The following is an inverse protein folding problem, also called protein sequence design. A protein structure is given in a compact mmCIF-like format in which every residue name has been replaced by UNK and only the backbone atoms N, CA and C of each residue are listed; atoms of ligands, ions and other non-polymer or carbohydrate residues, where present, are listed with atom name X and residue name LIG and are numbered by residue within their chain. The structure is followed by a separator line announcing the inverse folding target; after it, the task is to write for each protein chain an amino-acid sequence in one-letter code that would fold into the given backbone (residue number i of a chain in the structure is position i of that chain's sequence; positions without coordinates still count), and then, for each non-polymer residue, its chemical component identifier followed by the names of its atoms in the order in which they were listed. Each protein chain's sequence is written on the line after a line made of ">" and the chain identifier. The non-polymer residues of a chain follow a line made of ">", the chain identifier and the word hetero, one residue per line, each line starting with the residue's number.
data_IF_865132876993
#
_entry.id   IF_865132876993
#
_cell.length_a   1.000
_cell.length_b   1.000
_cell.length_c   1.000
_cell.angle_alpha   90.00
_cell.angle_beta   90.00
_cell.angle_gamma   90.00
#
_symmetry.space_group_name_H-M   'P 1'
#
loop_
_entity.id
_entity.type
_entity.pdbx_description
1 polymer ?
#
# COMPACT_ATOMS: atom_id res chain seq x y z
N UNK A 1 3.50 -16.41 -5.91
CA UNK A 1 4.52 -16.81 -5.31
C UNK A 1 5.59 -15.58 -6.18
N UNK A 2 5.49 -14.33 -5.55
CA UNK A 2 6.50 -12.58 -6.13
C UNK A 2 7.54 -12.53 -5.60
N UNK A 3 8.45 -12.52 -6.46
CA UNK A 3 9.81 -12.82 -6.18
C UNK A 3 10.18 -10.77 -6.39
N UNK A 4 10.18 -10.55 -5.29
CA UNK A 4 10.48 -9.03 -5.36
C UNK A 4 11.69 -8.56 -5.83
N UNK A 5 11.70 -8.45 -6.62
CA UNK A 5 13.97 -8.18 -6.64
C UNK A 5 14.02 -6.82 -6.64
N UNK A 6 14.28 -6.66 -5.35
CA UNK A 6 14.47 -5.30 -4.77
C UNK A 6 16.22 -4.68 -5.52
N UNK A 7 16.23 -3.71 -5.86
CA UNK A 7 17.20 -3.16 -6.64
C UNK A 7 18.56 -3.40 -5.77
N UNK A 8 19.40 -4.47 -5.67
CA UNK A 8 21.18 -4.08 -4.99
C UNK A 8 21.70 -2.81 -4.90
N UNK A 9 21.02 -2.28 -4.07
CA UNK A 9 22.25 -0.62 -3.47
C UNK A 9 22.88 -1.21 -2.75
N UNK A 10 24.23 -1.54 -3.32
CA UNK A 10 25.27 -1.96 -2.39
C UNK A 10 25.41 -1.28 -1.19
N UNK A 11 25.54 -2.15 -0.36
CA UNK A 11 25.89 -1.51 1.05
C UNK A 11 26.44 -0.32 1.65
N UNK A 12 25.94 0.93 1.42
CA UNK A 12 26.97 2.18 1.67
C UNK A 12 25.93 2.23 3.77
N UNK A 13 26.44 1.77 4.19
CA UNK A 13 26.40 1.82 5.70
C UNK A 13 26.35 3.58 6.06
N UNK A 14 24.67 3.41 6.38
CA UNK A 14 24.50 5.25 6.63
C UNK A 14 24.78 5.23 8.08
N UNK A 15 25.65 6.18 8.83
CA UNK A 15 25.96 6.31 9.55
C UNK A 15 24.53 7.14 10.51
N UNK A 16 24.43 6.05 11.63
CA UNK A 16 23.39 6.38 12.22
C UNK A 16 23.74 6.24 13.59
N UNK A 17 24.02 7.49 14.20
CA UNK A 17 24.28 7.99 15.86
C UNK A 17 23.55 6.45 16.87
N UNK A 18 24.76 5.85 17.52
CA UNK A 18 24.25 4.92 19.04
C UNK A 18 24.00 5.78 19.81
N UNK A 19 24.06 7.15 19.77
CA UNK A 19 23.55 7.90 21.32
C UNK A 19 21.45 8.35 20.96
N UNK A 20 21.37 9.28 20.00
CA UNK A 20 19.98 9.21 19.63
C UNK A 20 19.42 8.79 18.41
N UNK A 21 19.67 7.65 17.68
CA UNK A 21 19.61 7.15 16.60
C UNK A 21 19.24 7.66 15.47
N UNK A 22 19.65 9.33 15.24
CA UNK A 22 19.33 9.67 14.36
C UNK A 22 20.58 9.37 13.09
N UNK A 23 19.89 10.03 11.89
CA UNK A 23 21.05 9.79 10.94
C UNK A 23 21.91 11.09 9.96
N UNK A 24 23.42 10.32 10.02
CA UNK A 24 23.75 12.16 9.27
C UNK A 24 24.65 12.24 10.07
N UNK A 25 25.08 11.75 11.63
CA UNK A 25 26.10 11.98 12.65
C UNK A 25 26.87 11.18 13.59
N UNK A 26 28.21 11.45 13.56
CA UNK A 26 28.72 10.35 14.92
C UNK A 26 28.20 10.87 16.16
N UNK A 27 28.06 10.04 17.28
CA UNK A 27 28.05 9.68 18.48
C UNK A 27 28.90 10.91 19.03
N UNK A 28 29.89 10.92 18.85
CA UNK A 28 30.72 12.79 18.94
C UNK A 28 30.26 13.85 18.55
N UNK A 29 29.73 13.97 17.74
CA UNK A 29 29.11 15.15 16.91
C UNK A 29 27.58 15.50 17.31
N UNK A 30 27.24 14.39 18.06
CA UNK A 30 25.53 14.49 18.42
C UNK A 30 25.24 15.39 20.20
N UNK A 31 24.58 16.47 19.82
CA UNK A 31 24.02 17.54 20.18
C UNK A 31 22.88 17.12 21.71
N UNK A 32 22.74 16.09 21.05
CA UNK A 32 21.63 15.58 21.75
C UNK A 32 21.91 15.09 22.75
N UNK A 33 21.29 15.49 24.62
CA UNK A 33 21.63 15.31 25.92
C UNK A 33 21.67 14.00 26.38
N UNK A 34 20.37 13.73 26.06
CA UNK A 34 19.39 11.97 25.93
C UNK A 34 19.69 11.12 25.09
N UNK A 35 19.97 9.77 25.76
CA UNK A 35 20.02 8.66 25.08
C UNK A 35 19.17 8.15 24.51
N UNK A 36 18.59 7.59 23.06
CA UNK A 36 17.10 6.77 22.80
C UNK A 36 17.24 5.22 22.51
N UNK A 37 15.88 4.91 23.17
CA UNK A 37 16.10 3.02 23.31
C UNK A 37 16.18 2.70 21.73
N UNK A 38 16.78 1.86 21.36
CA UNK A 38 16.83 1.08 20.07
C UNK A 38 15.67 0.53 20.00
N UNK A 39 14.92 0.21 20.85
CA UNK A 39 13.48 -0.36 20.76
C UNK A 39 12.54 0.21 20.65
N UNK A 40 12.05 1.10 22.17
CA UNK A 40 10.89 1.49 21.66
C UNK A 40 11.03 2.97 20.95
N UNK A 41 12.10 3.52 20.85
CA UNK A 41 12.20 5.09 20.46
C UNK A 41 12.12 6.25 21.44
N UNK A 42 11.81 5.97 22.87
CA UNK A 42 11.87 7.21 23.58
C UNK A 42 13.33 7.74 24.45
N UNK A 43 13.57 8.89 24.02
CA UNK A 43 14.77 9.56 25.07
C UNK A 43 14.94 9.37 26.20
N UNK A 44 16.20 9.24 27.11
CA UNK A 44 16.01 8.67 28.27
C UNK A 44 17.57 8.88 29.03
N UNK A 45 17.27 9.69 29.72
CA UNK A 45 18.99 10.13 30.50
C UNK A 45 19.98 9.10 30.78
N UNK A 46 19.23 7.57 31.27
CA UNK A 46 20.11 6.24 31.31
C UNK A 46 19.61 4.83 30.90
N UNK A 47 20.32 4.52 30.17
CA UNK A 47 19.37 3.22 28.98
C UNK A 47 19.55 2.10 30.19
N UNK A 48 20.35 2.03 31.13
CA UNK A 48 20.49 0.87 32.15
C UNK A 48 19.14 0.83 33.16
N UNK A 49 18.05 1.83 33.54
CA UNK A 49 17.12 1.95 34.42
C UNK A 49 15.74 2.36 33.37
N UNK A 50 16.47 2.06 31.95
CA UNK A 50 14.49 2.69 30.74
C UNK A 50 13.68 1.15 31.29
N UNK A 51 12.88 1.03 31.85
CA UNK A 51 11.54 0.02 31.38
C UNK A 51 10.97 0.24 29.89
N UNK A 52 11.81 -0.71 28.89
CA UNK A 52 11.06 -0.66 27.78
C UNK A 52 10.32 -0.77 27.38
N UNK A 53 9.59 -0.42 26.82
CA UNK A 53 8.36 -0.60 26.30
C UNK A 53 8.13 -1.66 25.13
N UNK A 54 8.14 -2.85 25.69
CA UNK A 54 8.68 -3.95 24.24
C UNK A 54 8.20 -4.02 23.03
N UNK A 55 7.76 -2.56 22.48
CA UNK A 55 6.54 -2.31 21.27
C UNK A 55 7.97 -1.85 20.74
N UNK A 56 8.52 -2.44 19.18
CA UNK A 56 9.74 -2.19 18.76
C UNK A 56 8.64 -0.46 17.44
N UNK A 57 9.40 0.12 17.96
CA UNK A 57 8.98 1.95 16.82
C UNK A 57 10.34 2.48 16.76
N UNK A 58 9.76 2.63 15.35
CA UNK A 58 10.91 3.09 14.36
C UNK A 58 10.87 4.81 15.00
N UNK A 59 11.94 5.73 15.04
CA UNK A 59 12.10 7.18 15.44
C UNK A 59 11.72 7.68 14.18
N UNK A 60 11.53 7.83 13.23
CA UNK A 60 12.00 8.28 11.50
C UNK A 60 10.81 8.03 11.20
N UNK A 61 10.30 6.98 11.33
CA UNK A 61 8.93 6.73 10.21
C UNK A 61 7.59 6.14 11.40
N UNK A 62 7.89 6.04 12.71
CA UNK A 62 7.02 5.75 13.49
C UNK A 62 6.13 4.25 13.54
N UNK A 63 6.90 3.41 12.88
CA UNK A 63 6.73 2.05 12.00
C UNK A 63 7.22 0.96 13.24
N UNK A 64 6.38 -0.38 13.12
CA UNK A 64 6.98 -1.36 13.82
C UNK A 64 8.19 -2.52 12.99
N UNK A 65 9.27 -1.47 13.34
CA UNK A 65 10.74 -1.61 13.27
C UNK A 65 11.67 -0.99 13.49
N UNK A 66 13.02 -1.35 13.83
CA UNK A 66 13.98 -0.88 14.40
C UNK A 66 14.60 0.29 13.70
N UNK A 67 15.01 1.64 14.33
CA UNK A 67 15.10 2.74 13.42
C UNK A 67 16.74 2.88 12.41
N UNK A 68 17.16 1.77 12.61
CA UNK A 68 18.24 0.98 11.40
C UNK A 68 17.65 -0.23 10.31
N UNK A 69 16.49 -0.41 10.95
CA UNK A 69 15.67 -1.62 9.53
C UNK A 69 15.94 -0.84 8.33
N UNK A 70 16.76 -1.76 7.09
CA UNK A 70 16.46 -1.61 5.96
C UNK A 70 15.08 -1.30 5.29
N UNK A 71 13.96 -1.62 5.87
CA UNK A 71 12.63 -1.31 5.76
C UNK A 71 11.68 -0.37 6.02
N UNK A 72 12.79 0.97 6.67
CA UNK A 72 12.66 2.32 6.94
C UNK A 72 12.42 2.89 5.83
N UNK A 73 11.31 3.27 5.46
CA UNK A 73 11.42 4.34 4.22
C UNK A 73 12.52 5.28 3.71
N UNK A 74 12.13 6.00 5.55
CA UNK A 74 13.45 7.37 5.31
C UNK A 74 14.80 6.96 5.63
N UNK A 75 15.13 5.77 5.47
CA UNK A 75 16.40 5.29 5.42
C UNK A 75 16.80 5.12 4.12
N UNK A 76 15.57 4.17 3.59
CA UNK A 76 15.68 3.74 2.28
C UNK A 76 16.28 4.69 1.17
N UNK A 77 15.11 6.28 1.76
CA UNK A 77 15.33 7.50 0.90
C UNK A 77 16.55 8.20 0.90
N UNK A 78 17.27 8.07 2.63
CA UNK A 78 18.85 8.77 2.99
C UNK A 78 19.52 8.05 1.83
N UNK A 79 20.06 6.43 2.47
CA UNK A 79 20.91 5.92 0.89
C UNK A 79 21.10 6.18 0.07
N UNK A 80 19.46 6.01 -0.70
CA UNK A 80 19.87 6.30 -2.23
C UNK A 80 20.15 7.73 -2.25
N UNK A 81 19.56 8.69 -1.46
CA UNK A 81 20.32 10.31 -2.01
C UNK A 81 21.71 9.63 -1.72
N UNK A 82 22.33 9.46 -0.93
CA UNK A 82 24.09 8.99 -0.80
C UNK A 82 24.55 8.20 -1.88
N UNK A 83 23.67 7.17 -2.07
CA UNK A 83 24.49 6.63 -3.69
C UNK A 83 24.69 7.36 -4.63
N UNK A 84 23.28 8.01 -4.97
CA UNK A 84 23.12 9.36 -6.01
C UNK A 84 24.49 9.76 -6.16
N UNK A 85 24.59 10.48 -4.80
CA UNK A 85 26.15 12.15 -4.77
C UNK A 85 27.10 11.08 -4.94
N UNK A 86 27.90 10.39 -4.80
CA UNK A 86 28.78 8.98 -5.05
C UNK A 86 28.91 8.40 -5.95
N UNK A 87 27.68 8.31 -6.92
CA UNK A 87 27.44 8.33 -8.37
C UNK A 87 27.96 9.31 -9.66
N UNK A 88 27.19 10.40 -8.96
CA UNK A 88 27.09 11.73 -9.24
C UNK A 88 29.41 12.39 -8.72
N UNK A 89 29.15 12.32 -8.08
CA UNK A 89 30.89 12.62 -7.89
C UNK A 89 32.15 11.81 -8.50
N UNK A 90 31.90 10.77 -8.64
CA UNK A 90 33.03 10.03 -9.95
C UNK A 90 32.48 9.94 -10.85
N UNK A 91 31.91 11.10 -11.93
CA UNK A 91 32.06 11.13 -13.42
C UNK A 91 33.33 11.89 -13.53
N UNK A 92 34.28 11.06 -14.03
CA UNK A 92 35.08 11.98 -14.46
C UNK A 92 34.62 12.72 -15.85
N UNK A 93 36.00 14.08 -15.44
CA UNK A 93 35.15 15.15 -16.82
C UNK A 93 34.99 14.40 -18.04
N UNK A 94 33.91 15.26 -18.88
CA UNK A 94 33.89 14.51 -19.88
C UNK A 94 35.47 14.69 -20.90
N UNK A 95 35.61 13.63 -21.79
CA UNK A 95 36.89 13.89 -22.57
C UNK A 95 36.24 14.98 -23.70
N UNK A 96 37.24 15.92 -23.87
CA UNK A 96 37.66 16.74 -24.88
C UNK A 96 35.83 17.50 -25.16
N UNK A 97 35.98 18.86 -25.06
CA UNK A 97 35.69 20.06 -25.52
C UNK A 97 36.88 21.38 -25.37
N UNK A 98 37.69 21.24 -25.96
CA UNK A 98 39.36 21.95 -26.22
C UNK A 98 39.28 22.32 -27.61
N UNK A 99 38.23 21.75 -28.38
CA UNK A 99 38.26 21.66 -29.98
C UNK A 99 36.70 23.00 -30.02
N UNK A 100 36.08 23.70 -29.73
CA UNK A 100 34.95 24.53 -30.05
C UNK A 100 35.92 25.54 -31.18
N UNK A 101 35.85 24.88 -32.51
CA UNK A 101 35.40 25.53 -33.86
C UNK A 101 34.53 26.60 -33.68
N UNK A 102 34.71 27.72 -33.34
CA UNK A 102 33.89 29.06 -33.79
C UNK A 102 34.19 29.87 -34.67
N UNK A 103 33.86 29.43 -36.13
CA UNK A 103 33.50 29.97 -36.98
C UNK A 103 32.63 30.63 -36.78
N UNK A 104 32.05 31.78 -35.86
CA UNK A 104 31.07 32.71 -35.74
C UNK A 104 31.44 34.51 -35.28
N UNK A 105 32.33 34.95 -36.33
CA UNK A 105 32.02 36.42 -36.28
C UNK A 105 32.60 37.09 -34.96
N UNK A 106 33.52 37.40 -34.57
CA UNK A 106 33.95 38.10 -33.68
C UNK A 106 34.91 39.60 -34.40
N UNK A 107 34.26 40.75 -34.57
CA UNK A 107 35.18 41.57 -34.82
C UNK A 107 36.38 42.21 -33.51
N UNK A 108 37.42 41.90 -33.56
CA UNK A 108 38.48 42.69 -32.95
C UNK A 108 39.31 43.14 -33.60
N UNK A 109 39.25 44.29 -33.79
CA UNK A 109 40.47 45.31 -34.00
C UNK A 109 41.49 45.22 -32.70
N UNK A 110 42.48 45.25 -33.14
CA UNK A 110 44.04 45.63 -32.70
C UNK A 110 45.77 44.53 -33.26
N UNK A 111 45.91 45.70 -34.15
CA UNK A 111 47.14 45.59 -34.27
C UNK A 111 48.53 44.44 -33.87
N UNK A 112 48.47 43.85 -34.35
CA UNK A 112 50.12 43.41 -33.95
C UNK A 112 50.60 42.99 -35.40
N UNK A 113 52.27 43.70 -35.70
CA UNK A 113 52.85 43.35 -36.40
C UNK A 113 53.23 41.81 -36.27
N UNK A 114 52.97 40.92 -37.48
CA UNK A 114 53.82 39.84 -38.32
C UNK A 114 52.96 38.77 -39.31
N UNK A 115 53.24 39.65 -40.31
CA UNK A 115 52.51 39.22 -41.53
C UNK A 115 54.01 38.05 -42.02
N UNK A 116 53.53 36.53 -41.78
CA UNK A 116 54.71 35.59 -42.53
C UNK A 116 54.00 35.23 -43.82
N UNK A 117 55.32 35.23 -44.77
CA UNK A 117 54.94 35.32 -45.66
C UNK A 117 54.85 33.51 -46.24
N UNK A 118 54.17 33.06 -46.97
CA UNK A 118 53.95 31.40 -46.93
C UNK A 118 54.89 31.05 -47.99
N UNK A 119 55.49 31.84 -48.99
CA UNK A 119 56.49 31.15 -49.83
C UNK A 119 58.13 31.43 -49.44
N UNK A 120 58.41 31.45 -48.24
CA UNK A 120 59.76 31.15 -47.72
C UNK A 120 59.85 29.68 -47.03
N UNK A 121 59.04 28.72 -47.22
CA UNK A 121 59.06 27.62 -46.78
C UNK A 121 60.00 26.53 -47.83
N UNK A 122 60.69 25.99 -47.53
CA UNK A 122 61.24 24.88 -48.90
C UNK A 122 59.95 23.69 -48.63
N UNK A 123 59.90 23.25 -50.30
CA UNK A 123 58.77 21.74 -49.65
C UNK A 123 59.54 20.94 -49.66
N UNK A 124 58.14 20.55 -48.50
CA UNK A 124 58.71 19.10 -47.98
C UNK A 124 58.43 17.79 -49.54
N UNK A 125 59.54 16.79 -49.85
CA UNK A 125 58.92 15.98 -50.91
C UNK A 125 57.82 15.24 -50.74
N UNK A 126 57.19 14.76 -51.77
CA UNK A 126 55.88 14.29 -51.50
C UNK A 126 55.95 13.03 -51.09
N UNK A 127 55.08 12.34 -50.05
CA UNK A 127 54.91 11.17 -49.82
C UNK A 127 55.04 9.97 -50.92
N UNK A 128 56.12 9.22 -50.61
CA UNK A 128 56.42 7.82 -51.81
C UNK A 128 55.50 7.16 -51.14
N UNK A 129 54.43 6.59 -51.90
CA UNK A 129 53.44 5.76 -51.88
C UNK A 129 54.09 4.23 -51.45
N UNK A 130 54.36 3.82 -50.24
CA UNK A 130 54.58 2.52 -50.03
C UNK A 130 53.03 1.34 -50.06
N UNK A 131 53.45 0.28 -51.06
CA UNK A 131 52.62 -0.55 -51.14
C UNK A 131 52.43 -1.38 -49.68
N UNK A 132 51.79 -1.00 -49.19
CA UNK A 132 51.16 -2.02 -47.79
C UNK A 132 50.87 -3.14 -48.60
N UNK A 133 51.37 -4.62 -47.71
CA UNK A 133 50.53 -5.60 -48.21
C UNK A 133 48.96 -5.85 -47.53
N UNK A 134 47.97 -5.69 -47.90
CA UNK A 134 46.78 -5.86 -47.29
C UNK A 134 46.98 -6.68 -46.22
N UNK A 135 46.99 -6.36 -44.81
CA UNK A 135 46.33 -7.45 -43.70
C UNK A 135 45.22 -7.93 -43.91
N UNK A 136 44.78 -9.21 -43.43
CA UNK A 136 43.70 -10.01 -42.92
C UNK A 136 42.87 -9.05 -41.95
N UNK A 137 43.89 -8.30 -40.65
CA UNK A 137 43.14 -7.79 -39.44
C UNK A 137 42.19 -6.31 -39.68
N UNK A 138 42.25 -6.02 -40.89
CA UNK A 138 41.22 -5.22 -41.10
C UNK A 138 39.33 -5.55 -41.12
N UNK A 139 39.37 -6.53 -41.71
CA UNK A 139 37.69 -7.60 -41.47
C UNK A 139 37.32 -8.06 -40.51
N UNK A 140 38.81 -8.50 -38.92
CA UNK A 140 38.05 -8.72 -37.98
C UNK A 140 37.51 -7.55 -37.03
N UNK A 141 38.65 -6.35 -37.03
CA UNK A 141 38.13 -5.45 -36.23
C UNK A 141 36.17 -5.13 -37.03
N UNK A 142 35.95 -5.21 -38.45
CA UNK A 142 35.12 -4.69 -38.81
C UNK A 142 33.91 -5.49 -38.39
N UNK A 143 34.12 -7.08 -38.43
CA UNK A 143 33.13 -7.72 -37.66
C UNK A 143 32.91 -7.96 -36.70
N UNK A 144 33.90 -7.30 -35.73
CA UNK A 144 33.65 -7.14 -34.27
C UNK A 144 32.45 -5.63 -33.96
N UNK A 145 32.64 -4.90 -34.84
CA UNK A 145 32.00 -3.53 -34.75
C UNK A 145 30.54 -3.48 -35.45
N UNK A 146 30.31 -5.04 -36.09
CA UNK A 146 29.34 -5.01 -36.38
C UNK A 146 28.44 -6.28 -35.58
N UNK A 147 28.97 -6.94 -35.08
CA UNK A 147 28.93 -7.87 -33.67
C UNK A 147 28.30 -6.59 -32.68
N UNK A 148 28.83 -5.25 -32.41
CA UNK A 148 28.60 -4.89 -31.41
C UNK A 148 27.05 -4.32 -31.61
N UNK A 149 27.16 -3.77 -32.80
CA UNK A 149 25.90 -2.75 -33.37
C UNK A 149 24.40 -3.55 -33.17
N UNK A 150 24.66 -5.38 -33.63
CA UNK A 150 23.71 -6.08 -33.71
C UNK A 150 24.02 -6.04 -31.45
N UNK A 151 24.37 -6.54 -31.06
CA UNK A 151 24.40 -6.25 -29.63
C UNK A 151 23.09 -5.24 -28.88
N UNK A 152 23.83 -3.97 -29.11
CA UNK A 152 23.08 -2.95 -28.94
C UNK A 152 21.68 -2.60 -29.17
N UNK A 153 21.87 -3.28 -30.72
CA UNK A 153 20.55 -3.44 -31.62
C UNK A 153 19.33 -4.45 -30.39
N UNK A 154 19.91 -5.83 -29.82
CA UNK A 154 19.06 -6.16 -29.10
C UNK A 154 18.93 -5.95 -27.48
N UNK A 155 19.50 -5.13 -27.28
CA UNK A 155 19.43 -4.14 -25.32
C UNK A 155 18.34 -3.05 -25.91
N UNK A 156 18.57 -2.30 -27.20
CA UNK A 156 17.30 -1.75 -27.33
C UNK A 156 16.00 -2.23 -27.58
N UNK A 157 16.01 -3.18 -28.17
CA UNK A 157 14.60 -3.73 -28.59
C UNK A 157 14.39 -4.50 -27.12
N UNK A 158 15.27 -4.94 -26.31
CA UNK A 158 15.04 -5.73 -24.65
C UNK A 158 14.57 -4.22 -24.09
N UNK A 159 15.12 -3.04 -24.18
CA UNK A 159 14.35 -2.08 -23.34
C UNK A 159 13.29 -1.28 -23.56
N UNK A 160 12.97 -1.71 -25.05
CA UNK A 160 11.64 -0.93 -25.19
C UNK A 160 10.62 -1.84 -24.69
N UNK A 161 10.73 -3.43 -24.84
CA UNK A 161 9.76 -3.89 -24.16
C UNK A 161 9.76 -3.78 -22.81
N UNK A 162 10.98 -3.81 -22.13
CA UNK A 162 10.65 -3.40 -20.61
C UNK A 162 10.10 -2.44 -20.03
N UNK A 163 10.44 -1.00 -21.17
CA UNK A 163 9.65 0.18 -20.78
C UNK A 163 8.01 -0.33 -21.22
N UNK A 164 7.81 -0.91 -22.11
CA UNK A 164 6.31 -0.75 -21.97
C UNK A 164 5.69 -1.94 -20.70
N UNK A 165 6.34 -3.02 -20.88
CA UNK A 165 5.75 -3.76 -19.79
C UNK A 165 5.82 -3.10 -18.57
N UNK A 166 6.60 -1.72 -18.04
CA UNK A 166 6.55 -1.37 -16.91
C UNK A 166 5.47 -0.02 -16.88
N UNK A 167 4.84 0.28 -18.16
CA UNK A 167 4.09 1.06 -18.46
C UNK A 167 2.39 0.11 -18.15
N UNK A 168 2.76 -1.24 -18.69
CA UNK A 168 1.32 -1.44 -18.77
C UNK A 168 1.01 -2.22 -17.05
N UNK A 169 2.41 -2.31 -16.53
CA UNK A 169 2.25 -2.70 -14.88
C UNK A 169 1.65 -1.68 -14.00
N UNK A 170 2.76 -0.32 -14.63
CA UNK A 170 1.81 1.06 -13.86
C UNK A 170 0.08 1.37 -13.86
N UNK A 171 0.10 0.89 -15.26
CA UNK A 171 -1.36 1.02 -15.54
C UNK A 171 -2.17 -0.16 -14.26
N UNK A 172 -1.96 -1.62 -14.45
CA UNK A 172 -2.21 -2.09 -13.18
C UNK A 172 -2.93 -2.08 -12.10
N UNK A 173 -1.54 -1.42 -11.55
CA UNK A 173 -1.26 -0.68 -9.97
C UNK A 173 -2.84 0.11 -9.87
N UNK A 174 -3.03 1.33 -11.20
CA UNK A 174 -3.96 2.31 -10.75
C UNK A 174 -5.26 1.29 -10.96
N UNK A 175 -5.44 0.54 -11.79
CA UNK A 175 -6.81 0.17 -11.90
C UNK A 175 -6.95 -0.99 -10.89
N UNK A 176 -6.10 -1.70 -9.82
CA UNK A 176 -5.94 -2.15 -9.07
C UNK A 176 -6.58 -1.41 -7.70
N UNK A 177 -5.32 -0.52 -7.36
CA UNK A 177 -6.27 0.48 -6.48
C UNK A 177 -7.93 1.08 -6.64
N UNK A 178 -7.93 1.47 -7.85
CA UNK A 178 -8.85 1.94 -7.98
C UNK A 178 -10.42 1.22 -7.96
N UNK A 179 -10.25 -0.38 -8.26
CA UNK A 179 -11.13 -1.27 -7.97
C UNK A 179 -11.09 -1.87 -6.24
N UNK A 180 -10.23 -1.41 -5.21
CA UNK A 180 -10.10 -1.73 -4.44
C UNK A 180 -10.81 -0.51 -3.47
N UNK A 181 -10.43 0.37 -4.22
CA UNK A 181 -11.35 1.62 -3.45
C UNK A 181 -12.68 2.00 -3.43
N UNK A 182 -13.25 0.78 -4.53
CA UNK A 182 -14.91 1.01 -5.17
C UNK A 182 -15.56 -0.60 -4.05
N UNK A 183 -14.47 -1.48 -3.77
CA UNK A 183 -14.79 -2.78 -3.09
C UNK A 183 -14.85 -2.00 -1.50
N UNK A 184 -14.07 -1.32 -1.37
CA UNK A 184 -14.49 -0.40 0.09
C UNK A 184 -15.35 -0.48 0.45
N UNK A 185 -16.02 0.96 -0.72
CA UNK A 185 -17.49 1.72 -0.68
C UNK A 185 -18.35 0.73 -0.87
N UNK A 186 -18.40 -0.45 -1.43
CA UNK A 186 -19.52 -1.06 -1.52
C UNK A 186 -19.61 -2.25 -0.14
N UNK A 187 -18.47 -2.14 0.70
CA UNK A 187 -18.52 -2.85 2.25
C UNK A 187 -19.09 -2.01 3.18
N UNK A 188 -18.32 -0.53 2.88
CA UNK A 188 -18.78 0.49 4.09
C UNK A 188 -20.64 0.35 4.05
N UNK A 189 -21.05 0.32 2.89
CA UNK A 189 -22.71 0.40 2.26
C UNK A 189 -23.16 -0.66 2.94
N UNK A 190 -22.38 -1.80 2.65
CA UNK A 190 -23.19 -3.59 3.10
C UNK A 190 -23.28 -2.79 4.80
N UNK A 191 -22.57 -2.65 5.50
CA UNK A 191 -22.25 -2.71 7.00
C UNK A 191 -23.21 -1.48 7.17
N UNK A 192 -23.53 -0.14 6.73
CA UNK A 192 -24.48 0.14 7.15
C UNK A 192 -25.83 -0.42 6.96
N UNK A 193 -26.50 -0.78 5.52
CA UNK A 193 -27.33 -1.65 5.70
C UNK A 193 -27.31 -2.80 6.46
N UNK A 194 -26.40 -3.55 7.14
CA UNK A 194 -26.21 -4.37 7.73
C UNK A 194 -27.27 -4.19 9.67
N UNK A 195 -26.52 -2.60 9.98
CA UNK A 195 -27.06 -1.93 11.34
C UNK A 195 -27.98 -1.50 10.73
N UNK A 196 -29.06 -0.86 9.85
CA UNK A 196 -30.23 -0.68 10.04
C UNK A 196 -31.42 -2.42 9.54
N UNK A 197 -30.47 -3.11 8.96
CA UNK A 197 -31.20 -4.16 9.32
C UNK A 197 -31.36 -4.94 10.73
N UNK A 198 -30.46 -4.59 11.69
CA UNK A 198 -30.04 -5.13 12.99
C UNK A 198 -31.34 -4.05 13.75
N UNK A 199 -30.82 -2.63 13.21
CA UNK A 199 -32.46 -2.02 14.24
C UNK A 199 -33.87 -2.44 13.67
N UNK A 200 -33.76 -2.52 12.96
CA UNK A 200 -35.27 -3.15 12.49
C UNK A 200 -35.79 -4.05 13.24
N UNK A 201 -34.82 -5.29 12.89
CA UNK A 201 -34.85 -6.93 13.55
C UNK A 201 -35.53 -6.28 15.41
N UNK A 202 -34.41 -6.25 15.62
CA UNK A 202 -34.97 -5.29 17.02
C UNK A 202 -36.36 -4.63 17.76
N UNK A 203 -36.45 -3.85 16.36
CA UNK A 203 -38.17 -3.14 16.62
C UNK A 203 -38.92 -4.39 17.09
N UNK A 204 -38.79 -5.01 15.65
CA UNK A 204 -39.59 -5.84 15.44
C UNK A 204 -39.80 -7.22 16.65
N UNK A 205 -38.78 -7.82 17.02
CA UNK A 205 -38.87 -8.53 18.30
C UNK A 205 -39.89 -8.10 19.72
N UNK A 206 -39.34 -6.43 19.68
CA UNK A 206 -40.05 -5.57 20.81
C UNK A 206 -41.45 -6.08 20.67
N UNK A 207 -41.73 -5.44 19.43
CA UNK A 207 -43.53 -5.44 19.03
C UNK A 207 -43.90 -6.97 19.05
N UNK A 208 -43.10 -8.15 18.61
CA UNK A 208 -43.98 -8.99 18.68
C UNK A 208 -43.93 -9.69 20.21
N UNK A 209 -42.72 -9.35 21.40
CA UNK A 209 -42.67 -9.87 22.68
C UNK A 209 -44.09 -8.99 23.28
N UNK A 210 -44.56 -7.74 22.99
CA UNK A 210 -45.64 -7.09 23.75
C UNK A 210 -46.78 -7.54 23.09
N UNK A 211 -46.50 -8.20 21.56
CA UNK A 211 -47.81 -8.84 21.49
C UNK A 211 -48.41 -10.12 22.08
N UNK A 212 -47.38 -11.00 22.01
CA UNK A 212 -47.20 -11.96 22.57
C UNK A 212 -47.73 -12.02 24.21
N UNK A 213 -47.44 -11.03 24.96
CA UNK A 213 -47.62 -10.70 26.24
C UNK A 213 -48.91 -9.98 26.63
N UNK A 214 -49.53 -9.18 25.51
CA UNK A 214 -50.67 -8.79 25.48
C UNK A 214 -51.72 -10.47 25.10
N UNK A 215 -51.42 -11.32 23.94
CA UNK A 215 -52.32 -12.02 24.00
C UNK A 215 -52.15 -13.38 25.28
N UNK A 216 -51.08 -13.23 25.74
CA UNK A 216 -50.62 -14.06 27.00
C UNK A 216 -51.89 -14.16 27.91
N UNK A 217 -51.44 -12.56 28.71
CA UNK A 217 -51.57 -11.97 29.73
C UNK A 217 -53.25 -11.45 29.24
N UNK A 218 -53.96 -11.51 28.76
CA UNK A 218 -55.12 -10.00 28.23
C UNK A 218 -56.05 -11.07 27.47
N UNK A 219 -55.87 -11.14 26.20
CA UNK A 219 -57.04 -11.70 25.18
C UNK A 219 -57.28 -13.42 25.64
N UNK A 220 -56.08 -14.37 25.87
CA UNK A 220 -56.52 -15.59 26.20
C UNK A 220 -57.28 -15.73 27.42
N UNK A 221 -56.48 -15.08 28.64
CA UNK A 221 -56.93 -15.13 30.32
C UNK A 221 -59.03 -14.91 29.92
N UNK A 222 -59.48 -13.73 29.31
CA UNK A 222 -60.26 -12.64 28.82
C UNK A 222 -61.25 -13.89 27.96
N UNK A 223 -60.61 -14.65 27.02
CA UNK A 223 -61.81 -15.92 26.07
C UNK A 223 -61.79 -16.81 27.04
N UNK A 224 -60.68 -17.38 27.81
CA UNK A 224 -61.20 -17.88 28.73
C UNK A 224 -62.69 -18.03 30.05
N UNK A 225 -62.45 -16.41 30.00
CA UNK A 225 -63.47 -16.56 31.06
C UNK A 225 -64.85 -16.34 30.46
N UNK A 226 -64.90 -15.74 28.85
CA UNK A 226 -66.11 -15.97 28.33
C UNK A 226 -66.51 -16.69 27.81
N UNK A 227 -65.68 -18.09 27.69
CA UNK A 227 -65.85 -19.20 27.56
C UNK A 227 -66.74 -20.10 29.49
N UNK A 228 -65.75 -19.75 30.17
CA UNK A 228 -66.46 -20.08 31.41
C UNK A 228 -68.10 -19.65 31.53
N UNK A 229 -68.48 -18.09 31.31
CA UNK A 229 -69.56 -17.50 30.81
C UNK A 229 -70.54 -18.24 30.23
N UNK A 230 -70.17 -18.47 29.23
CA UNK A 230 -71.01 -19.16 28.50
C UNK A 230 -71.73 -20.75 28.59
N UNK A 231 -70.77 -21.30 29.25
CA UNK A 231 -70.72 -22.56 30.50
C UNK A 231 -72.14 -22.30 31.29
N UNK A 232 -71.63 -21.14 32.18
CA UNK A 232 -72.78 -20.70 33.21
C UNK A 232 -73.98 -20.31 32.87
N UNK A 233 -74.35 -19.89 31.46
CA UNK A 233 -75.33 -19.66 30.97
C UNK A 233 -76.20 -20.66 29.98
N UNK A 234 -75.26 -21.82 29.62
CA UNK A 234 -76.57 -22.95 29.59
C UNK A 234 -76.50 -24.26 30.95
N UNK A 235 -76.64 -23.80 32.09
CA UNK A 235 -77.42 -24.27 33.20
C UNK A 235 -78.85 -23.78 33.12
N UNK A 236 -79.96 -24.70 33.50
CA UNK A 236 -80.98 -24.14 34.12
C UNK A 236 -80.35 -24.07 35.54
N UNK A 237 -81.83 -23.52 36.42
CA UNK A 237 -82.08 -22.89 37.94
C UNK A 237 -81.47 -24.15 38.91
N UNK A 238 -81.49 -25.32 38.43
CA UNK A 238 -81.35 -26.71 39.49
C UNK A 238 -79.44 -27.07 38.67
N UNK A 239 -78.92 -26.49 37.96
CA UNK A 239 -77.69 -26.80 37.19
C UNK A 239 -77.72 -27.86 36.17
N UNK A 240 -78.62 -28.20 36.06
CA UNK A 240 -79.27 -28.97 34.53
C UNK A 240 -78.36 -27.74 33.71
N UNK A 241 -77.66 -29.04 32.43
CA UNK A 241 -77.04 -28.76 31.52
C UNK A 241 -78.56 -28.52 30.18
N UNK A 242 -79.01 -26.89 29.62
CA UNK A 242 -79.58 -26.84 28.79
C UNK A 242 -79.37 -27.57 27.35
N UNK A 243 -78.44 -27.52 27.15
CA UNK A 243 -77.56 -28.07 25.44
C UNK A 243 -76.49 -28.59 25.73
N UNK A 244 -76.67 -30.18 25.72
CA UNK A 244 -75.55 -30.99 25.85
C UNK A 244 -73.95 -30.85 24.78
N UNK A 245 -74.70 -30.55 23.20
CA UNK A 245 -73.43 -30.11 22.20
C UNK A 245 -72.77 -29.07 22.27
N UNK A 246 -73.62 -28.17 22.67
CA UNK A 246 -73.27 -26.45 22.76
C UNK A 246 -72.11 -26.75 23.91
N UNK A 247 -72.63 -27.37 24.76
CA UNK A 247 -71.84 -27.52 26.05
C UNK A 247 -70.69 -27.84 25.75
N UNK A 248 -70.23 -28.97 25.25
CA UNK A 248 -69.24 -29.75 24.77
C UNK A 248 -68.50 -29.06 23.47
N UNK A 249 -68.91 -28.61 22.78
CA UNK A 249 -68.45 -27.45 21.87
C UNK A 249 -67.40 -26.55 22.65
N UNK A 250 -68.19 -25.57 23.61
CA UNK A 250 -67.34 -24.93 24.31
C UNK A 250 -66.40 -25.18 24.90
N UNK A 251 -66.50 -26.34 25.72
CA UNK A 251 -65.34 -26.84 26.79
C UNK A 251 -64.13 -27.25 25.60
N UNK A 252 -64.40 -27.52 24.50
CA UNK A 252 -64.02 -28.35 23.28
C UNK A 252 -62.98 -26.35 23.35
N UNK A 253 -63.21 -25.56 22.48
CA UNK A 253 -62.58 -24.49 22.36
C UNK A 253 -61.90 -24.22 23.23
N UNK A 254 -62.41 -23.99 25.02
CA UNK A 254 -61.80 -23.72 25.94
C UNK A 254 -60.12 -24.79 26.38
N UNK A 255 -60.41 -26.33 26.08
CA UNK A 255 -59.59 -27.17 26.11
C UNK A 255 -57.85 -26.66 25.14
N UNK A 256 -58.89 -26.26 23.54
CA UNK A 256 -57.70 -25.90 22.67
C UNK A 256 -57.32 -24.55 23.02
N UNK A 257 -57.59 -23.75 23.62
CA UNK A 257 -56.97 -22.82 24.22
C UNK A 257 -56.36 -22.43 24.99
N UNK A 258 -56.49 -23.55 26.30
CA UNK A 258 -55.59 -24.06 27.46
C UNK A 258 -53.90 -24.13 26.62
N UNK A 259 -54.11 -25.32 25.74
CA UNK A 259 -53.14 -26.01 24.91
C UNK A 259 -52.28 -24.88 24.31
N UNK A 260 -52.63 -23.90 23.95
CA UNK A 260 -52.14 -22.89 22.79
C UNK A 260 -51.48 -21.71 23.95
N UNK A 261 -52.12 -21.63 25.64
CA UNK A 261 -51.20 -21.03 26.06
C UNK A 261 -50.24 -21.65 27.14
N UNK A 262 -49.91 -22.80 27.14
CA UNK A 262 -48.84 -24.37 27.16
C UNK A 262 -48.37 -24.58 26.98
N UNK A 263 -48.02 -24.31 25.55
CA UNK A 263 -47.17 -24.79 24.29
C UNK A 263 -46.48 -23.04 24.43
N UNK A 264 -45.34 -23.09 25.46
CA UNK A 264 -44.39 -21.96 25.29
C UNK A 264 -43.26 -21.91 24.40
N UNK A 265 -43.56 -22.85 23.46
CA UNK A 265 -42.59 -23.06 22.35
C UNK A 265 -42.45 -23.07 21.19
N UNK A 266 -42.95 -21.52 21.18
CA UNK A 266 -43.03 -20.95 19.41
C UNK A 266 -41.37 -19.62 19.57
#
# INVERSE_FOLDING_TARGET
>A
MTHDVEAYLAPADVLICSKCMGIGHFRKQCTEAEETCKVCGTSCPDLRQHKCSTVIKCIHCDGDHHSNALKCPIVKSYRATLTKKLLSANRPPPPHSAWSNNNGNININNNTKYQHNWADYPQLPPPQKQNIPYSTASNEMINKIGELIGTMQKINDVLVITEKKNQEFEQFIIDSKSNDASLSKKLDQLNEKDKDYKKVHTQHDIKLSRHENVFTKLVLPMLDEIAKFMVNINLDKNLGVLNADFQVTINRMRAQLTNVSLNKDF
#
